data_IF_991468619386
#
_entry.id   IF_991468619386
#
_cell.length_a   1.000
_cell.length_b   1.000
_cell.length_c   1.000
_cell.angle_alpha   90.00
_cell.angle_beta   90.00
_cell.angle_gamma   90.00
#
_symmetry.space_group_name_H-M   'P 1'
#
loop_
_entity.id
_entity.type
_entity.pdbx_description
1 polymer ?
#
# COMPACT_ATOMS: atom_id res chain seq x y z
N UNK A 1 16.48 3.51 26.47
CA UNK A 1 16.43 2.60 24.82
C UNK A 1 14.99 2.06 24.88
N UNK A 2 14.56 2.49 24.16
CA UNK A 2 13.24 1.44 24.53
C UNK A 2 12.98 0.87 23.32
N UNK A 3 13.30 -1.02 23.10
CA UNK A 3 12.98 -1.78 22.64
C UNK A 3 10.94 -1.93 22.14
N UNK A 4 11.39 -1.72 20.89
CA UNK A 4 9.72 -1.44 20.19
C UNK A 4 10.23 -3.35 20.62
N UNK A 5 9.35 -3.63 21.12
CA UNK A 5 8.87 -5.76 21.00
C UNK A 5 8.02 -5.60 19.12
N UNK A 6 8.70 -5.50 18.21
CA UNK A 6 7.98 -5.58 16.94
C UNK A 6 7.62 -7.40 17.14
N UNK A 7 6.44 -7.54 17.93
CA UNK A 7 5.58 -8.60 17.46
C UNK A 7 5.10 -8.92 15.82
N UNK A 8 5.90 -9.82 15.77
CA UNK A 8 6.08 -10.45 14.11
C UNK A 8 4.41 -10.47 14.40
N UNK A 9 3.08 -9.51 13.68
CA UNK A 9 2.12 -9.72 12.85
C UNK A 9 2.43 -10.87 12.15
N UNK A 10 1.90 -11.95 12.22
CA UNK A 10 1.62 -13.12 11.35
C UNK A 10 0.43 -13.15 10.84
N UNK A 11 -0.47 -12.01 10.53
CA UNK A 11 -1.51 -12.20 9.67
C UNK A 11 -0.90 -12.02 8.34
N UNK A 12 -1.91 -13.15 7.42
CA UNK A 12 -1.80 -12.90 6.03
C UNK A 12 -3.38 -11.49 5.77
N UNK A 13 -2.61 -10.78 4.94
CA UNK A 13 -3.30 -9.53 4.24
C UNK A 13 -3.20 -9.78 2.47
N UNK A 14 -4.45 -9.40 2.31
CA UNK A 14 -4.64 -9.46 0.51
C UNK A 14 -4.22 -8.36 -0.16
N UNK A 15 -3.26 -8.37 -1.01
CA UNK A 15 -2.50 -7.46 -1.78
C UNK A 15 -3.38 -6.84 -3.26
N UNK A 16 -3.74 -5.62 -3.24
CA UNK A 16 -4.37 -5.20 -4.23
C UNK A 16 -3.10 -4.79 -5.63
N UNK A 17 -3.91 -4.67 -6.71
CA UNK A 17 -3.03 -4.63 -8.16
C UNK A 17 -2.42 -6.27 -8.84
N UNK A 18 -2.42 -7.02 -7.90
CA UNK A 18 -1.67 -8.42 -8.47
C UNK A 18 -2.37 -9.77 -7.70
N UNK A 19 -3.14 -9.46 -6.76
CA UNK A 19 -3.97 -10.80 -6.42
C UNK A 19 -3.31 -11.37 -5.88
N UNK A 20 -2.20 -10.76 -4.98
CA UNK A 20 -1.12 -12.14 -3.98
C UNK A 20 -1.54 -11.83 -2.69
N UNK A 21 -0.85 -12.34 -1.61
CA UNK A 21 -1.01 -12.36 -0.18
C UNK A 21 0.47 -12.26 0.60
N UNK A 22 0.48 -11.58 1.95
CA UNK A 22 1.62 -11.58 2.16
C UNK A 22 1.84 -11.05 4.01
N UNK A 23 2.83 -11.41 4.84
CA UNK A 23 2.95 -10.84 5.63
C UNK A 23 2.05 -9.75 6.08
N UNK A 24 1.08 -8.96 7.28
CA UNK A 24 1.12 -7.51 7.02
C UNK A 24 2.24 -6.73 7.48
N UNK A 25 3.46 -7.25 8.31
CA UNK A 25 4.45 -6.52 8.86
C UNK A 25 5.21 -6.60 7.66
N UNK A 26 5.07 -7.60 6.60
CA UNK A 26 5.98 -7.00 5.05
C UNK A 26 5.22 -6.75 4.15
N UNK A 27 3.37 -6.39 4.39
CA UNK A 27 3.00 -5.44 3.10
C UNK A 27 3.06 -4.06 3.18
N UNK A 28 3.48 -3.14 1.99
CA UNK A 28 3.35 -1.47 1.88
C UNK A 28 1.95 -1.62 2.07
N UNK A 29 1.13 -0.62 3.05
CA UNK A 29 0.26 0.42 3.86
C UNK A 29 -0.01 1.80 2.76
N UNK A 30 -1.02 1.66 1.80
CA UNK A 30 -1.67 3.13 1.91
C UNK A 30 -2.85 3.12 2.75
N UNK A 31 -2.25 4.24 3.51
CA UNK A 31 -3.40 4.72 4.51
C UNK A 31 -4.63 5.48 4.10
N UNK A 32 -4.12 5.99 2.79
CA UNK A 32 -5.82 7.08 2.39
C UNK A 32 -6.77 5.97 1.60
N UNK A 33 -6.29 4.94 0.87
CA UNK A 33 -7.45 4.15 0.00
C UNK A 33 -7.29 2.66 1.06
N UNK A 34 -6.24 2.57 2.31
CA UNK A 34 -6.59 1.85 2.76
C UNK A 34 -6.29 0.21 2.27
N UNK A 35 -5.37 -0.03 1.37
CA UNK A 35 -4.66 -0.80 0.98
C UNK A 35 -3.37 -1.34 1.06
N UNK A 36 -3.32 -2.97 1.05
CA UNK A 36 -2.70 -3.33 1.28
C UNK A 36 -1.63 -3.64 -0.14
N UNK A 37 -0.47 -4.08 -0.48
CA UNK A 37 0.22 -4.21 -1.56
C UNK A 37 1.71 -4.88 -1.09
N UNK A 38 2.29 -6.25 -1.69
CA UNK A 38 2.85 -7.00 -1.54
C UNK A 38 4.55 -6.53 -1.62
N UNK A 39 4.36 -5.59 -2.95
CA UNK A 39 5.55 -4.95 -3.58
C UNK A 39 5.14 -3.77 -4.15
N UNK A 40 5.99 -3.04 -4.62
CA UNK A 40 5.72 -1.83 -5.44
C UNK A 40 5.28 -2.20 -6.88
N UNK A 41 5.87 -4.17 -7.33
CA UNK A 41 5.17 -3.96 -8.73
C UNK A 41 3.21 -4.30 -8.57
N UNK A 42 3.01 -4.70 -7.55
CA UNK A 42 1.24 -5.25 -7.01
C UNK A 42 1.04 -3.21 -7.12
N UNK A 43 1.78 -2.68 -6.30
CA UNK A 43 0.89 -1.05 -6.37
C UNK A 43 1.28 -0.41 -7.89
N UNK A 44 1.87 -0.71 -8.31
CA UNK A 44 1.77 0.12 -9.76
C UNK A 44 0.94 -0.48 -10.82
N UNK A 45 0.66 -2.15 -10.57
CA UNK A 45 -0.58 -2.20 -11.05
C UNK A 45 -1.72 -1.82 -10.87
N UNK A 46 -2.01 -1.81 -9.34
CA UNK A 46 -3.43 -0.95 -8.98
C UNK A 46 -3.29 0.17 -9.36
N UNK A 47 -1.70 1.19 -9.32
CA UNK A 47 -1.93 2.54 -9.67
C UNK A 47 -2.36 2.91 -11.06
N UNK A 48 -2.01 1.95 -11.69
CA UNK A 48 -2.27 2.12 -13.53
C UNK A 48 -3.71 1.95 -13.84
N UNK A 49 -4.12 0.85 -12.82
CA UNK A 49 -5.84 0.89 -13.06
C UNK A 49 -6.80 1.92 -12.45
N UNK A 50 -6.21 3.06 -11.72
CA UNK A 50 -6.44 4.02 -10.69
C UNK A 50 -5.72 5.27 -10.83
N UNK A 51 -5.29 5.36 -12.08
CA UNK A 51 -4.53 6.97 -12.46
C UNK A 51 -5.35 8.18 -12.12
N UNK A 52 -6.60 8.20 -12.31
CA UNK A 52 -7.51 9.75 -12.09
C UNK A 52 -7.42 9.63 -10.27
N UNK A 53 -7.57 8.64 -9.88
CA UNK A 53 -7.53 9.35 -8.24
C UNK A 53 -5.88 9.44 -7.91
N UNK A 54 -4.77 9.40 -8.41
CA UNK A 54 -3.32 9.40 -8.33
C UNK A 54 -3.08 11.19 -9.24
N UNK A 55 -3.78 11.20 -10.15
CA UNK A 55 -3.78 12.30 -10.78
C UNK A 55 -4.47 13.87 -10.22
N UNK A 56 -5.57 13.60 -9.77
CA UNK A 56 -6.58 14.35 -8.91
C UNK A 56 -5.53 14.36 -7.67
N UNK A 57 -4.99 13.33 -6.86
CA UNK A 57 -4.31 14.06 -5.41
C UNK A 57 -3.02 14.70 -5.99
N UNK A 58 -1.69 14.44 -6.91
CA UNK A 58 -1.34 15.04 -7.39
C UNK A 58 -1.32 16.46 -7.77
N UNK A 59 -1.94 16.80 -8.30
CA UNK A 59 -3.06 18.05 -8.65
C UNK A 59 -3.60 18.54 -7.43
N UNK A 60 -4.05 18.29 -6.68
CA UNK A 60 -4.52 19.04 -5.24
C UNK A 60 -3.13 19.33 -4.15
N UNK A 61 -2.09 18.52 -4.24
CA UNK A 61 -1.07 19.16 -3.62
C UNK A 61 0.18 19.84 -4.36
N UNK A 62 -0.15 19.77 -5.49
CA UNK A 62 0.76 20.17 -6.27
C UNK A 62 0.74 21.83 -7.71
N UNK A 63 -0.88 21.67 -7.89
CA UNK A 63 -1.03 22.28 -8.87
C UNK A 63 -2.37 23.41 -8.09
N UNK A 64 -2.46 25.24 -8.39
CA UNK A 64 -3.18 25.97 -7.73
C UNK A 64 -3.84 26.67 -8.97
#
# INVERSE_FOLDING_TARGET
MVLFNIENDDRLVECKGCGGQTFLNLALYDSRHKNHFCDEVCFKEWAFENVELIVEFYQRMNVS
#
